data_IF_982725959859
#
_entry.id   IF_982725959859
#
_cell.length_a   1.000
_cell.length_b   1.000
_cell.length_c   1.000
_cell.angle_alpha   90.00
_cell.angle_beta   90.00
_cell.angle_gamma   90.00
#
_symmetry.space_group_name_H-M   'P 1'
#
loop_
_entity.id
_entity.type
_entity.pdbx_description
1 polymer ?
#
# COMPACT_ATOMS: atom_id res chain seq x y z
N UNK A 1 0.93 -8.31 -9.89
CA UNK A 1 1.06 -6.80 -10.28
C UNK A 1 2.09 -6.46 -8.77
N UNK A 2 3.09 -5.33 -8.94
CA UNK A 2 3.48 -4.76 -7.82
C UNK A 2 2.86 -3.48 -7.56
N UNK A 3 2.82 -2.88 -6.80
CA UNK A 3 2.31 -1.36 -6.80
C UNK A 3 3.03 -0.60 -5.54
N UNK A 4 3.53 0.48 -6.03
CA UNK A 4 3.34 1.19 -4.62
C UNK A 4 2.58 1.89 -3.84
N UNK A 5 2.58 1.72 -2.42
CA UNK A 5 1.60 1.61 -0.97
C UNK A 5 1.91 2.94 0.00
N UNK A 6 1.71 3.82 -0.11
CA UNK A 6 1.54 4.93 0.55
C UNK A 6 1.25 4.48 1.84
N UNK A 7 1.90 4.41 2.96
CA UNK A 7 1.34 4.03 4.45
C UNK A 7 1.59 5.39 4.60
N UNK A 8 0.38 5.20 6.19
CA UNK A 8 0.44 6.40 7.08
C UNK A 8 1.38 6.91 8.13
N UNK A 9 1.22 7.84 8.88
CA UNK A 9 1.99 8.13 10.15
C UNK A 9 3.46 8.76 9.46
N UNK A 10 4.55 8.26 9.83
CA UNK A 10 6.45 8.26 9.89
C UNK A 10 7.10 7.86 8.53
N UNK A 11 6.17 7.24 7.52
CA UNK A 11 6.78 7.34 6.09
C UNK A 11 6.08 8.14 5.47
N UNK A 12 7.29 8.60 4.42
CA UNK A 12 7.09 9.51 3.56
C UNK A 12 7.58 8.75 2.43
N UNK A 13 7.31 7.81 2.24
CA UNK A 13 7.88 7.03 0.94
C UNK A 13 6.64 5.74 0.69
N UNK A 14 6.49 5.54 -0.30
CA UNK A 14 5.26 4.13 -0.20
C UNK A 14 6.37 3.18 -0.58
N UNK A 15 5.73 2.22 0.00
CA UNK A 15 6.64 0.60 0.12
C UNK A 15 5.82 0.28 -1.05
N UNK A 16 6.81 -1.04 -1.93
CA UNK A 16 6.27 -1.88 -2.93
C UNK A 16 5.47 -2.98 -2.49
N UNK A 17 4.47 -3.10 -2.85
CA UNK A 17 3.75 -4.43 -2.78
C UNK A 17 2.89 -5.02 -3.64
N UNK A 18 2.77 -6.60 -3.85
CA UNK A 18 2.52 -6.85 -4.93
C UNK A 18 1.16 -7.52 -4.08
N UNK A 19 0.23 -7.65 -5.49
CA UNK A 19 -1.01 -7.89 -5.73
C UNK A 19 -1.81 -8.63 -6.84
N UNK A 20 -2.87 -9.78 -6.85
CA UNK A 20 -3.05 -10.25 -7.97
C UNK A 20 -4.31 -9.09 -8.71
N UNK A 21 -5.01 -8.23 -7.39
CA UNK A 21 -6.11 -7.26 -8.10
C UNK A 21 -5.10 -6.55 -8.75
N UNK A 22 -6.74 -5.80 -9.18
CA UNK A 22 -5.90 -4.74 -10.48
C UNK A 22 -6.66 -3.40 -9.64
N UNK A 23 -5.28 -2.81 -9.07
CA UNK A 23 -5.61 -2.11 -8.18
C UNK A 23 -5.26 -0.38 -9.24
N UNK A 24 -5.68 0.52 -8.63
CA UNK A 24 -5.56 1.92 -9.61
C UNK A 24 -5.16 2.93 -8.51
N UNK A 25 -4.60 3.73 -8.89
CA UNK A 25 -3.73 4.99 -7.85
C UNK A 25 -5.17 5.81 -7.60
N UNK A 26 -4.91 5.86 -6.15
CA UNK A 26 -5.84 6.50 -5.14
C UNK A 26 -7.11 5.02 -4.02
N UNK A 27 -6.69 3.98 -5.03
CA UNK A 27 -6.92 3.14 -4.01
C UNK A 27 -6.74 2.88 -2.76
N UNK A 28 -7.56 2.23 -1.77
CA UNK A 28 -7.54 1.76 -0.34
C UNK A 28 -7.21 0.33 -0.58
N UNK A 29 -6.19 0.22 0.76
CA UNK A 29 -5.84 -1.32 0.27
C UNK A 29 -5.21 -1.28 2.07
N UNK A 30 -5.58 -3.21 2.55
CA UNK A 30 -5.18 -3.12 3.70
C UNK A 30 -4.02 -4.41 3.39
N UNK A 31 -2.90 -3.72 3.64
CA UNK A 31 -1.74 -4.51 3.88
C UNK A 31 -0.85 -4.51 5.12
N UNK A 32 -0.03 -5.93 5.04
CA UNK A 32 0.37 -7.14 6.10
C UNK A 32 1.64 -5.38 6.34
N UNK A 33 1.70 -5.26 7.86
CA UNK A 33 2.72 -4.49 8.41
C UNK A 33 3.16 -5.17 9.76
N UNK A 34 4.85 -5.75 9.77
CA UNK A 34 4.84 -6.35 10.99
C UNK A 34 3.75 -7.20 11.63
N UNK A 35 3.21 -7.09 12.24
CA UNK A 35 2.28 -8.22 12.84
C UNK A 35 0.39 -8.13 12.59
N UNK A 36 0.58 -6.70 11.97
CA UNK A 36 -0.52 -6.17 12.23
C UNK A 36 -1.25 -5.68 10.21
N UNK A 37 -1.87 -5.27 10.05
CA UNK A 37 -2.09 -4.74 8.93
C UNK A 37 -2.73 -3.04 9.05
N UNK A 38 -2.05 -2.33 7.84
CA UNK A 38 -2.63 -1.06 7.88
C UNK A 38 -2.86 -1.07 6.58
N UNK A 39 -3.81 -0.01 6.57
CA UNK A 39 -4.70 0.91 5.13
C UNK A 39 -3.77 1.44 4.75
N UNK A 40 -3.28 1.65 3.26
CA UNK A 40 -2.52 2.32 2.59
C UNK A 40 -3.29 2.73 1.54
N UNK A 41 -2.88 3.37 0.49
CA UNK A 41 -3.05 3.82 -0.37
C UNK A 41 -2.34 4.20 -1.81
N UNK A 42 -2.91 3.01 -2.75
CA UNK A 42 -1.90 3.15 -3.99
C UNK A 42 -1.67 4.45 -4.07
N UNK A 43 -0.45 4.71 -4.58
CA UNK A 43 0.46 5.94 -4.89
C UNK A 43 1.40 6.03 -6.16
N UNK A 44 0.25 6.68 -6.93
CA UNK A 44 1.47 6.63 -7.92
C UNK A 44 2.36 5.05 -8.99
#
# INVERSE_FOLDING_TARGET
MKYPILLPNIFNHPFTYESSLNLKVGDYVMVPFGKSKITGVVWD
#
